data_IF_058891675375
#
_entry.id   IF_058891675375
#
_cell.length_a   1.000
_cell.length_b   1.000
_cell.length_c   1.000
_cell.angle_alpha   90.00
_cell.angle_beta   90.00
_cell.angle_gamma   90.00
#
_symmetry.space_group_name_H-M   'P 1'
#
loop_
_entity.id
_entity.type
_entity.pdbx_description
1 polymer ?
#
# COMPACT_ATOMS: atom_id res chain seq x y z
N UNK A 1 -41.02 2.94 8.93
CA UNK A 1 -39.98 2.56 10.22
C UNK A 1 -38.59 2.95 9.25
N UNK A 2 -37.42 3.31 9.31
CA UNK A 2 -36.48 4.46 8.62
C UNK A 2 -35.35 2.75 8.65
N UNK A 3 -34.16 3.33 7.63
CA UNK A 3 -32.98 2.94 7.42
C UNK A 3 -32.56 2.32 6.52
N UNK A 4 -31.23 2.14 5.36
CA UNK A 4 -30.24 3.45 5.43
C UNK A 4 -29.48 3.38 4.56
N UNK A 5 -29.23 4.02 4.06
CA UNK A 5 -27.76 4.42 2.85
C UNK A 5 -26.83 3.69 2.77
N UNK A 6 -26.54 3.24 1.08
CA UNK A 6 -25.26 2.79 1.33
C UNK A 6 -24.60 2.77 -0.41
N UNK A 7 -24.63 3.46 -1.08
CA UNK A 7 -23.72 3.82 -2.40
C UNK A 7 -23.01 3.85 -2.37
N UNK A 8 -22.57 2.41 -2.87
CA UNK A 8 -20.93 1.71 -2.57
C UNK A 8 -20.65 1.78 -4.66
N UNK A 9 -19.80 3.07 -5.25
CA UNK A 9 -20.31 3.51 -7.03
C UNK A 9 -19.29 2.40 -7.08
N UNK A 10 -19.54 1.85 -8.26
CA UNK A 10 -18.95 1.47 -10.00
C UNK A 10 -17.59 0.55 -10.06
N UNK A 11 -17.89 -0.54 -10.30
CA UNK A 11 -16.67 -1.18 -10.96
C UNK A 11 -16.01 -0.47 -12.41
N UNK A 12 -15.19 0.14 -12.43
CA UNK A 12 -14.46 0.52 -13.54
C UNK A 12 -13.27 -0.59 -14.25
N UNK A 13 -14.17 -1.23 -15.31
CA UNK A 13 -13.26 -2.07 -16.33
C UNK A 13 -12.21 -0.89 -16.99
N UNK A 14 -10.96 -1.18 -17.02
CA UNK A 14 -9.85 -1.23 -17.67
C UNK A 14 -9.35 -2.04 -18.72
N UNK A 15 -8.87 -1.85 -19.74
CA UNK A 15 -8.84 -3.20 -20.63
C UNK A 15 -6.82 -3.41 -20.24
N UNK A 16 -6.62 -4.60 -19.76
CA UNK A 16 -5.21 -4.86 -19.58
C UNK A 16 -4.74 -5.38 -20.72
N UNK A 17 -4.33 -4.80 -21.60
CA UNK A 17 -3.51 -5.10 -22.55
C UNK A 17 -1.97 -5.66 -22.10
N UNK A 18 -1.47 -6.74 -21.74
CA UNK A 18 -0.30 -7.28 -22.10
C UNK A 18 0.60 -6.75 -21.75
N UNK A 19 0.88 -5.45 -20.99
CA UNK A 19 1.93 -4.51 -20.45
C UNK A 19 2.23 -4.15 -18.81
N UNK A 20 0.74 -4.90 -18.03
CA UNK A 20 0.94 -4.33 -17.22
C UNK A 20 1.52 -5.04 -15.87
N UNK A 21 2.68 -5.76 -15.93
CA UNK A 21 3.60 -5.70 -15.17
C UNK A 21 4.87 -5.60 -14.98
N UNK A 22 5.10 -4.28 -15.57
CA UNK A 22 6.34 -3.62 -14.68
C UNK A 22 5.82 -2.77 -13.52
N UNK A 23 6.05 -3.47 -12.22
CA UNK A 23 5.72 -2.48 -11.31
C UNK A 23 5.28 -1.18 -11.47
N UNK A 24 4.22 -0.83 -11.13
CA UNK A 24 3.63 0.91 -11.25
C UNK A 24 4.25 1.33 -10.40
N UNK A 25 5.73 1.63 -10.29
CA UNK A 25 6.55 2.37 -9.40
C UNK A 25 6.08 3.63 -8.85
N UNK A 26 5.46 3.90 -8.00
CA UNK A 26 4.80 5.01 -7.91
C UNK A 26 5.93 6.72 -7.82
N UNK A 27 5.37 7.15 -8.49
CA UNK A 27 6.39 8.54 -8.38
C UNK A 27 5.67 9.60 -7.48
N UNK A 28 6.54 10.30 -7.20
CA UNK A 28 6.57 11.32 -6.43
C UNK A 28 6.10 12.79 -6.75
N UNK A 29 4.38 12.69 -6.68
CA UNK A 29 3.58 13.80 -7.60
C UNK A 29 4.29 15.04 -7.26
N UNK A 30 4.56 15.51 -5.76
CA UNK A 30 5.10 16.97 -5.23
C UNK A 30 7.10 16.99 -5.80
N UNK A 31 7.02 16.85 -7.17
CA UNK A 31 9.03 16.21 -6.86
C UNK A 31 9.16 17.98 -7.20
N UNK A 32 8.55 18.64 -7.76
CA UNK A 32 8.93 20.28 -8.45
C UNK A 32 9.71 20.61 -7.19
N UNK A 33 11.06 21.14 -7.44
CA UNK A 33 11.47 22.28 -6.17
C UNK A 33 12.25 21.52 -5.31
N UNK A 34 12.23 19.93 -5.31
CA UNK A 34 12.93 19.47 -4.55
C UNK A 34 14.60 18.85 -4.62
N UNK A 35 15.37 19.25 -3.48
CA UNK A 35 16.90 18.29 -3.94
C UNK A 35 16.74 17.06 -3.75
N UNK A 36 17.17 16.33 -5.40
CA UNK A 36 17.70 14.66 -5.65
C UNK A 36 17.57 13.93 -4.64
N UNK A 37 18.42 13.87 -3.57
CA UNK A 37 18.29 13.36 -2.04
C UNK A 37 16.70 12.97 -1.71
N UNK A 38 16.24 14.32 -1.63
CA UNK A 38 14.77 13.84 -1.27
C UNK A 38 13.44 13.26 -2.03
N UNK A 39 13.88 13.69 -3.04
CA UNK A 39 13.03 12.83 -4.31
C UNK A 39 13.65 11.31 -4.01
N UNK A 40 14.14 10.82 -3.97
CA UNK A 40 14.70 9.35 -3.93
C UNK A 40 14.43 8.87 -2.64
N UNK A 41 14.07 9.50 -1.68
CA UNK A 41 14.10 9.05 -0.46
C UNK A 41 12.58 8.83 -0.80
N UNK A 42 11.63 9.94 -0.94
CA UNK A 42 10.52 9.52 -0.98
C UNK A 42 10.11 8.19 -2.04
N UNK A 43 10.75 8.46 -3.42
CA UNK A 43 10.47 7.21 -4.27
C UNK A 43 10.71 6.33 -3.59
N UNK A 44 11.69 5.91 -3.04
CA UNK A 44 12.05 4.40 -2.06
C UNK A 44 10.97 4.35 -1.05
N UNK A 45 10.49 4.87 -0.49
CA UNK A 45 9.17 5.39 0.57
C UNK A 45 7.96 4.42 0.06
N UNK A 46 7.63 5.38 -1.57
CA UNK A 46 6.28 4.93 -2.02
C UNK A 46 6.22 3.44 -2.58
N UNK A 47 7.92 2.78 -3.25
CA UNK A 47 7.90 1.89 -4.14
C UNK A 47 8.35 0.77 -2.56
N UNK A 48 8.14 1.03 -1.59
CA UNK A 48 8.68 0.05 -0.45
C UNK A 48 7.51 -1.53 -0.73
N UNK A 49 7.95 -2.59 -1.12
CA UNK A 49 7.40 -3.92 -1.21
C UNK A 49 6.51 -4.28 -0.11
N UNK A 50 6.80 -4.20 1.05
CA UNK A 50 5.65 -4.37 2.22
C UNK A 50 4.74 -3.47 2.59
N UNK A 51 5.17 -2.31 1.69
CA UNK A 51 3.70 -1.20 1.76
C UNK A 51 2.56 -1.38 0.67
N UNK A 52 3.30 -2.12 -0.34
CA UNK A 52 1.94 -2.51 -1.80
C UNK A 52 1.51 -3.82 -0.88
N UNK A 53 2.27 -5.01 -0.39
CA UNK A 53 1.60 -6.31 0.17
C UNK A 53 1.08 -5.69 1.10
N UNK A 54 1.06 -5.09 2.52
CA UNK A 54 0.08 -4.49 3.13
C UNK A 54 -1.12 -3.74 2.93
N UNK A 55 -1.18 -3.10 2.30
CA UNK A 55 -2.24 -2.62 1.36
C UNK A 55 -3.03 -3.46 0.44
N UNK A 56 -2.68 -4.61 0.00
CA UNK A 56 -2.81 -6.08 -0.23
C UNK A 56 -4.29 -6.39 0.30
N UNK A 57 -3.06 -6.71 1.29
CA UNK A 57 -3.49 -7.76 2.64
C UNK A 57 -4.57 -6.89 3.51
N UNK A 58 -4.77 -6.18 3.28
CA UNK A 58 -5.94 -5.05 4.29
C UNK A 58 -4.73 -4.62 5.56
N UNK A 59 -3.94 -4.37 5.68
CA UNK A 59 -2.37 -3.95 7.05
C UNK A 59 -2.60 -2.57 6.57
N UNK A 60 -2.61 -2.11 7.63
CA UNK A 60 -1.80 -0.41 8.18
C UNK A 60 -1.25 0.14 7.68
N UNK A 61 -0.15 -0.75 7.72
CA UNK A 61 1.18 -0.35 6.88
C UNK A 61 2.20 -1.49 7.47
N UNK A 62 3.91 -0.87 6.95
CA UNK A 62 4.69 -2.34 7.20
C UNK A 62 5.07 -3.01 8.42
N UNK A 63 4.41 -1.93 9.63
CA UNK A 63 4.78 -3.05 10.77
C UNK A 63 4.14 -3.98 10.92
N UNK A 64 2.62 -4.37 10.50
CA UNK A 64 1.73 -5.45 10.66
C UNK A 64 2.91 -6.80 10.12
N UNK A 65 3.74 -6.50 9.11
CA UNK A 65 4.41 -7.74 8.90
C UNK A 65 5.72 -8.13 10.07
N UNK A 66 5.85 -7.20 10.43
CA UNK A 66 7.01 -7.04 11.66
C UNK A 66 6.38 -7.47 12.95
N UNK A 67 5.24 -6.93 13.21
CA UNK A 67 4.17 -7.46 14.55
C UNK A 67 4.28 -9.15 14.38
N UNK A 68 3.83 -9.59 13.14
CA UNK A 68 3.33 -11.20 12.90
C UNK A 68 4.73 -12.04 13.01
N UNK A 69 5.92 -11.24 12.61
CA UNK A 69 7.33 -12.36 12.53
C UNK A 69 7.60 -12.36 13.65
N UNK A 70 7.70 -11.04 15.03
CA UNK A 70 7.61 -11.09 16.45
C UNK A 70 6.76 -12.31 16.48
N UNK A 71 5.23 -12.03 17.04
CA UNK A 71 4.39 -12.99 17.10
C UNK A 71 4.72 -14.17 16.80
N UNK A 72 4.78 -14.96 15.93
CA UNK A 72 5.10 -16.01 15.19
C UNK A 72 6.54 -16.39 16.25
N UNK A 73 7.34 -16.05 16.47
CA UNK A 73 8.79 -15.86 17.47
C UNK A 73 8.36 -16.07 18.93
N UNK A 74 7.85 -15.26 19.15
CA UNK A 74 7.42 -15.13 20.56
C UNK A 74 6.08 -15.43 21.55
N UNK A 75 5.18 -15.51 20.37
CA UNK A 75 4.13 -15.98 20.69
C UNK A 75 3.53 -15.02 21.49
N UNK A 76 3.56 -14.07 21.87
CA UNK A 76 3.19 -12.88 23.15
C UNK A 76 1.71 -12.36 23.38
N UNK A 77 1.14 -12.64 21.55
CA UNK A 77 0.04 -12.01 21.53
C UNK A 77 -1.24 -13.35 21.86
N UNK A 78 -0.67 -14.12 22.68
CA UNK A 78 -1.00 -15.19 22.78
C UNK A 78 -1.71 -15.08 24.59
N UNK A 79 -2.59 -15.28 25.50
CA UNK A 79 -2.20 -15.21 26.66
C UNK A 79 -2.09 -16.46 27.15
#
# INVERSE_FOLDING_TARGET
MAKGTGAGSGSAKGNTSGRGQRDLKVRVKTAKGRKLSSKLWLERQLNDPYVARAKREGYRGRAAYKILELDDKYRFLVP
#
